data_IF_442221870666
#
_entry.id   IF_442221870666
#
_cell.length_a   1.000
_cell.length_b   1.000
_cell.length_c   1.000
_cell.angle_alpha   90.00
_cell.angle_beta   90.00
_cell.angle_gamma   90.00
#
_symmetry.space_group_name_H-M   'P 1'
#
loop_
_entity.id
_entity.type
_entity.pdbx_description
1 polymer ?
#
# COMPACT_ATOMS: atom_id res chain seq x y z
N UNK A 1 16.27 -7.60 3.63
CA UNK A 1 15.59 -7.77 2.20
C UNK A 1 15.16 -9.31 2.21
N UNK A 2 14.96 -9.74 3.11
CA UNK A 2 14.76 -11.49 2.73
C UNK A 2 13.57 -11.74 2.21
N UNK A 3 11.93 -11.01 2.89
CA UNK A 3 10.80 -11.39 2.52
C UNK A 3 10.38 -11.20 1.00
N UNK A 4 10.49 -10.52 0.66
CA UNK A 4 10.19 -9.90 -0.89
C UNK A 4 10.19 -11.35 -1.63
N UNK A 5 11.02 -11.59 -1.59
CA UNK A 5 11.83 -13.23 -2.26
C UNK A 5 10.89 -13.85 -2.28
N UNK A 6 10.62 -14.35 -0.75
CA UNK A 6 9.81 -15.98 -0.70
C UNK A 6 8.40 -15.23 -1.04
N UNK A 7 8.01 -14.05 -0.58
CA UNK A 7 6.30 -14.10 -0.79
C UNK A 7 6.51 -13.75 -2.51
N UNK A 8 7.26 -13.96 -3.50
CA UNK A 8 7.06 -13.70 -5.01
C UNK A 8 6.98 -15.03 -5.55
N UNK A 9 7.62 -15.60 -4.74
CA UNK A 9 7.70 -17.72 -4.59
C UNK A 9 6.03 -18.12 -4.61
N UNK A 10 5.49 -17.17 -3.53
CA UNK A 10 3.98 -17.57 -2.69
C UNK A 10 3.16 -17.23 -4.05
N UNK A 11 3.18 -16.34 -4.24
CA UNK A 11 2.48 -15.74 -5.85
C UNK A 11 2.15 -16.47 -6.72
N UNK A 12 3.84 -16.63 -7.33
CA UNK A 12 3.69 -17.52 -8.04
C UNK A 12 2.96 -18.89 -8.24
N UNK A 13 3.26 -19.92 -6.88
CA UNK A 13 3.05 -21.22 -6.88
C UNK A 13 1.25 -20.83 -6.27
N UNK A 14 0.96 -20.03 -6.11
CA UNK A 14 -0.52 -19.67 -6.18
C UNK A 14 -1.27 -19.45 -7.15
N UNK A 15 -1.05 -18.67 -8.07
CA UNK A 15 -1.08 -18.56 -9.98
C UNK A 15 -0.90 -19.56 -10.29
N UNK A 16 -0.37 -20.53 -10.07
CA UNK A 16 0.14 -21.85 -10.83
C UNK A 16 -1.28 -22.72 -10.69
N UNK A 17 -1.38 -22.78 -9.02
CA UNK A 17 -2.41 -23.72 -8.61
C UNK A 17 -3.92 -23.22 -8.83
N UNK A 18 -4.57 -21.96 -8.96
CA UNK A 18 -5.41 -21.60 -8.84
C UNK A 18 -6.09 -20.79 -9.92
N UNK A 19 -4.89 -20.11 -10.76
CA UNK A 19 -5.29 -19.48 -11.89
C UNK A 19 -5.85 -20.85 -12.73
N UNK A 20 -6.52 -20.59 -13.99
CA UNK A 20 -6.83 -21.51 -15.07
C UNK A 20 -6.04 -20.93 -16.32
N UNK A 21 -5.43 -21.75 -17.30
CA UNK A 21 -5.24 -20.67 -18.49
C UNK A 21 -5.49 -19.45 -19.16
N UNK A 22 -7.59 -19.41 -19.02
CA UNK A 22 -8.02 -18.78 -19.19
C UNK A 22 -8.00 -17.53 -18.47
N UNK A 23 -7.49 -17.51 -17.19
CA UNK A 23 -7.77 -16.34 -16.09
C UNK A 23 -6.21 -15.53 -16.60
N UNK A 24 -5.35 -16.43 -16.45
CA UNK A 24 -4.12 -16.37 -17.12
C UNK A 24 -3.99 -15.23 -17.84
N UNK A 25 -4.86 -15.74 -19.39
CA UNK A 25 -4.88 -15.08 -20.79
C UNK A 25 -6.00 -13.99 -20.52
N UNK A 26 -6.84 -13.52 -19.48
CA UNK A 26 -7.39 -12.40 -19.34
C UNK A 26 -6.52 -11.93 -18.25
N UNK A 27 -5.56 -11.67 -17.93
CA UNK A 27 -4.06 -10.87 -17.05
C UNK A 27 -4.87 -11.10 -15.78
N UNK A 28 -5.72 -11.92 -15.30
CA UNK A 28 -5.40 -11.85 -13.33
C UNK A 28 -4.59 -11.90 -12.93
N UNK A 29 -4.10 -11.81 -12.25
CA UNK A 29 -2.73 -11.78 -11.23
C UNK A 29 -3.29 -12.28 -9.63
N UNK A 30 -2.22 -12.86 -8.99
CA UNK A 30 -2.41 -13.42 -7.79
C UNK A 30 -1.34 -12.73 -6.70
N UNK A 31 -1.66 -11.19 -5.99
CA UNK A 31 -0.27 -10.50 -5.04
C UNK A 31 -1.05 -10.47 -3.87
N UNK A 32 0.55 -10.67 -3.13
CA UNK A 32 0.15 -9.87 -1.92
C UNK A 32 0.06 -8.27 -2.12
N UNK A 33 -0.76 -7.84 -0.99
CA UNK A 33 -0.97 -6.33 -0.67
C UNK A 33 -0.27 -5.86 0.36
N UNK A 34 1.02 -5.95 0.17
CA UNK A 34 2.50 -5.61 1.63
C UNK A 34 1.79 -4.37 1.80
N UNK A 35 0.88 -3.40 1.36
CA UNK A 35 0.53 -1.99 2.22
C UNK A 35 -0.44 -2.59 3.45
N UNK A 36 -1.14 -3.54 3.06
CA UNK A 36 -2.29 -4.19 3.91
C UNK A 36 -1.51 -4.76 5.43
N UNK A 37 -0.32 -5.01 5.66
CA UNK A 37 0.83 -5.72 6.44
C UNK A 37 1.32 -4.14 7.53
N UNK A 38 0.83 -3.10 6.76
CA UNK A 38 1.17 -1.98 7.69
C UNK A 38 -0.31 -1.12 8.10
N UNK A 39 -1.41 -1.95 7.37
CA UNK A 39 -2.49 -1.43 8.70
C UNK A 39 -2.38 -2.04 9.75
N UNK A 40 -1.80 -3.28 9.93
CA UNK A 40 -1.44 -3.81 11.57
C UNK A 40 -0.89 -2.44 12.72
N UNK A 41 -0.81 -1.42 11.88
CA UNK A 41 -0.27 -0.54 12.86
C UNK A 41 -0.60 1.04 12.24
N UNK A 42 -2.13 1.43 12.34
CA UNK A 42 -2.89 2.07 12.06
C UNK A 42 -2.13 3.47 13.25
N UNK A 43 -1.84 3.58 14.56
CA UNK A 43 -1.31 4.13 15.45
C UNK A 43 -0.17 4.60 14.86
N UNK A 44 0.88 3.74 14.39
CA UNK A 44 2.47 4.32 14.62
C UNK A 44 2.02 5.41 13.01
N UNK A 45 1.18 4.93 11.97
CA UNK A 45 1.22 5.52 10.93
C UNK A 45 -0.08 6.80 10.95
N UNK A 46 -1.18 7.10 12.04
CA UNK A 46 -1.46 8.38 12.56
C UNK A 46 -0.39 8.90 13.46
N UNK A 47 0.39 8.26 13.84
CA UNK A 47 1.75 9.30 14.76
C UNK A 47 2.47 9.94 13.61
N UNK A 48 3.04 8.97 12.93
CA UNK A 48 4.08 9.12 11.45
C UNK A 48 3.60 10.73 11.16
N UNK A 49 2.23 10.44 10.50
CA UNK A 49 1.62 11.70 10.02
C UNK A 49 1.48 12.86 10.44
N UNK A 50 0.97 13.01 12.21
CA UNK A 50 1.34 13.88 13.05
C UNK A 50 2.63 14.55 13.03
N UNK A 51 3.50 13.93 13.31
CA UNK A 51 4.73 14.26 13.33
C UNK A 51 5.05 14.83 11.93
N UNK A 52 5.31 14.77 10.83
CA UNK A 52 5.64 15.23 9.92
C UNK A 52 4.47 16.24 9.85
N UNK A 53 3.51 16.38 9.77
CA UNK A 53 2.54 17.55 9.98
C UNK A 53 3.03 18.75 10.87
N UNK A 54 2.98 18.59 12.09
CA UNK A 54 3.46 19.20 13.28
C UNK A 54 5.20 20.08 12.87
N UNK A 55 5.90 19.20 12.42
CA UNK A 55 7.26 19.55 11.86
C UNK A 55 7.39 20.15 10.96
N UNK A 56 6.14 20.66 9.92
CA UNK A 56 5.72 21.71 8.60
C UNK A 56 6.90 20.92 7.61
N UNK A 57 7.00 19.10 7.62
CA UNK A 57 7.88 18.74 6.75
C UNK A 57 6.91 17.91 5.53
N UNK A 58 5.47 18.02 6.01
CA UNK A 58 4.26 17.76 4.99
C UNK A 58 2.99 18.82 5.02
N UNK A 59 2.46 18.93 3.93
CA UNK A 59 1.22 19.93 4.28
C UNK A 59 0.16 18.35 3.90
N UNK A 60 -1.19 18.94 4.53
CA UNK A 60 -2.45 18.29 4.47
C UNK A 60 -2.73 17.58 3.58
N UNK A 61 -2.64 18.51 2.36
CA UNK A 61 -3.20 17.52 0.85
C UNK A 61 -2.13 16.51 0.64
N UNK A 62 -1.02 16.98 1.04
CA UNK A 62 0.48 15.55 0.94
C UNK A 62 -0.10 14.21 1.50
N UNK A 63 -0.77 14.22 3.18
CA UNK A 63 -1.53 12.99 3.59
C UNK A 63 -2.18 12.73 2.85
N UNK A 64 -3.17 13.82 2.30
CA UNK A 64 -4.32 12.76 1.96
C UNK A 64 -4.07 12.13 0.89
N UNK A 65 -3.37 12.78 -0.23
CA UNK A 65 -2.58 12.22 -1.80
C UNK A 65 -1.90 10.83 -1.44
N UNK A 66 -1.19 10.62 -0.12
CA UNK A 66 -0.80 9.33 0.17
C UNK A 66 -1.56 8.37 0.72
N UNK A 67 -2.63 8.72 1.20
CA UNK A 67 -3.64 7.82 1.52
C UNK A 67 -4.76 8.11 0.62
N UNK A 68 -4.90 8.56 -0.89
CA UNK A 68 -5.80 8.35 -1.79
C UNK A 68 -6.66 8.84 -1.47
N UNK A 69 -7.04 10.28 -0.67
CA UNK A 69 -8.22 11.02 -0.52
C UNK A 69 -8.02 12.51 -1.14
N UNK A 70 -9.03 12.50 -1.68
CA UNK A 70 -9.08 13.88 -2.26
C UNK A 70 -8.51 15.28 -1.53
N UNK A 71 -7.74 16.06 -1.93
CA UNK A 71 -7.58 17.50 -1.39
C UNK A 71 -8.89 18.36 -0.46
N UNK A 72 -8.38 19.07 -0.09
CA UNK A 72 -9.11 20.51 1.02
C UNK A 72 -8.74 21.83 0.97
N UNK A 73 -9.62 22.91 0.95
CA UNK A 73 -9.01 23.81 0.88
C UNK A 73 -8.63 24.22 2.05
N UNK A 74 -7.00 24.99 2.33
CA UNK A 74 -6.48 25.10 3.04
C UNK A 74 -5.45 24.37 3.52
N UNK A 75 -5.37 23.17 2.62
CA UNK A 75 -4.39 21.73 2.51
C UNK A 75 -2.98 22.02 2.28
N UNK A 76 -2.95 22.90 1.75
CA UNK A 76 -1.44 23.38 1.25
C UNK A 76 -0.40 24.50 1.90
N UNK A 77 0.88 24.62 2.01
CA UNK A 77 1.34 25.57 2.87
C UNK A 77 1.01 26.79 2.25
#
# INVERSE_FOLDING_TARGET
MRARRRLKRIEQALAKQLLSPADRQAGLVIEFNLEGLLRGDSAARASFYQQMLTNGVMAINEVRALENLPPVEGGDP
#
